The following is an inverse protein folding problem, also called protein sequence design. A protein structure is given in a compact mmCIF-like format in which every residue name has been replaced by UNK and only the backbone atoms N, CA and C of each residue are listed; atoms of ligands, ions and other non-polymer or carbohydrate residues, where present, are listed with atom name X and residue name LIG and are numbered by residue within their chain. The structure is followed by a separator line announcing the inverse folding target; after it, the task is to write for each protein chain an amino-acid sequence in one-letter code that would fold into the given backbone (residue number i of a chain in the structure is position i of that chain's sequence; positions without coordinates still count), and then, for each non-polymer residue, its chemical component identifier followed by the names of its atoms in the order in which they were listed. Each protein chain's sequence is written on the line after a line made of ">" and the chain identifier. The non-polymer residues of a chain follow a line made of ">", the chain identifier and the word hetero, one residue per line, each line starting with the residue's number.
data_IF_088246447874
#
_entry.id   IF_088246447874
#
_cell.length_a   1.000
_cell.length_b   1.000
_cell.length_c   1.000
_cell.angle_alpha   90.00
_cell.angle_beta   90.00
_cell.angle_gamma   90.00
#
_symmetry.space_group_name_H-M   'P 1'
#
loop_
_entity.id
_entity.type
_entity.pdbx_description
1 polymer ?
#
# COMPACT_ATOMS: atom_id res chain seq x y z
N UNK A 1 -60.34 5.72 -18.75
CA UNK A 1 -59.38 6.12 -19.01
C UNK A 1 -58.47 5.36 -17.79
N UNK A 2 -57.67 4.60 -17.78
CA UNK A 2 -56.90 4.49 -15.90
C UNK A 2 -55.61 5.14 -16.50
N UNK A 3 -55.33 6.10 -15.91
CA UNK A 3 -54.27 6.65 -16.09
C UNK A 3 -52.73 5.96 -15.30
N UNK A 4 -51.75 5.19 -15.90
CA UNK A 4 -50.57 4.56 -14.95
C UNK A 4 -49.36 5.40 -14.77
N UNK A 5 -49.69 5.25 -13.06
CA UNK A 5 -49.27 6.14 -12.52
C UNK A 5 -47.40 5.40 -12.74
N UNK A 6 -46.58 6.24 -12.85
CA UNK A 6 -44.83 5.58 -13.00
C UNK A 6 -44.85 5.03 -11.87
N UNK A 7 -44.41 4.00 -11.04
CA UNK A 7 -43.65 3.51 -10.17
C UNK A 7 -42.47 4.43 -10.03
N UNK A 8 -42.08 4.92 -9.27
CA UNK A 8 -40.82 5.54 -9.08
C UNK A 8 -39.53 4.65 -8.81
N UNK A 9 -38.75 4.14 -9.76
CA UNK A 9 -37.57 2.89 -9.34
C UNK A 9 -36.69 3.59 -8.41
N UNK A 10 -37.06 2.95 -7.29
CA UNK A 10 -36.58 3.14 -5.68
C UNK A 10 -34.91 2.16 -5.88
N UNK A 11 -34.05 3.77 -5.47
CA UNK A 11 -32.71 3.13 -5.92
C UNK A 11 -31.98 2.67 -4.77
N UNK A 12 -31.22 2.08 -4.66
CA UNK A 12 -30.74 1.20 -3.44
C UNK A 12 -30.21 2.24 -2.71
N UNK A 13 -30.53 2.44 -1.02
CA UNK A 13 -30.00 2.82 -0.06
C UNK A 13 -28.49 3.66 -0.57
N UNK A 14 -27.36 2.45 -1.16
CA UNK A 14 -25.80 3.14 -1.42
C UNK A 14 -25.83 2.90 -2.76
N UNK A 15 -26.46 3.61 -3.91
CA UNK A 15 -26.50 4.00 -4.70
C UNK A 15 -25.14 4.90 -4.70
N UNK A 16 -24.18 5.43 -5.64
CA UNK A 16 -23.64 6.45 -5.55
C UNK A 16 -22.51 6.60 -4.64
N UNK A 17 -22.37 5.75 -3.45
CA UNK A 17 -21.84 6.09 -2.29
C UNK A 17 -20.44 5.73 -2.87
N UNK A 18 -19.85 5.07 -3.86
CA UNK A 18 -18.09 4.44 -4.12
C UNK A 18 -17.95 3.54 -3.07
N UNK A 19 -16.18 3.43 -2.97
CA UNK A 19 -15.93 2.85 -1.90
C UNK A 19 -15.44 3.69 -1.17
N UNK A 20 -16.12 2.90 0.00
CA UNK A 20 -15.09 3.72 1.36
C UNK A 20 -13.66 3.99 1.71
N UNK A 21 -13.13 5.29 1.69
CA UNK A 21 -11.89 5.72 1.66
C UNK A 21 -11.16 4.48 2.71
N UNK A 22 -10.16 4.15 2.49
CA UNK A 22 -9.51 3.34 3.44
C UNK A 22 -10.12 2.14 3.24
N UNK A 23 -10.46 1.85 3.07
CA UNK A 23 -10.87 0.08 3.34
C UNK A 23 -10.18 -0.71 2.00
N UNK A 24 -9.31 -1.50 2.60
CA UNK A 24 -8.34 -2.58 1.20
C UNK A 24 -9.00 -3.18 0.34
N UNK A 25 -8.59 -3.45 -0.70
CA UNK A 25 -9.40 -3.86 -1.89
C UNK A 25 -9.60 -5.49 -1.32
N UNK A 26 -11.09 -6.21 -0.86
CA UNK A 26 -11.10 -7.40 -0.74
C UNK A 26 -10.25 -8.77 -1.28
N UNK A 27 -9.78 -8.41 -2.46
CA UNK A 27 -8.88 -9.43 -3.25
C UNK A 27 -7.62 -9.43 -2.82
N UNK A 28 -7.38 -8.27 -2.66
CA UNK A 28 -5.66 -7.92 -2.31
C UNK A 28 -5.72 -8.69 -0.61
N UNK A 29 -6.50 -8.17 0.06
CA UNK A 29 -6.83 -8.49 1.64
C UNK A 29 -6.57 -10.05 1.43
N UNK A 30 -7.42 -10.81 1.14
CA UNK A 30 -7.19 -12.15 1.29
C UNK A 30 -6.20 -12.40 0.44
N UNK A 31 -5.27 -12.50 -0.50
CA UNK A 31 -4.41 -12.97 -1.28
C UNK A 31 -3.18 -12.67 -0.16
N UNK A 32 -3.07 -11.23 0.70
CA UNK A 32 -2.31 -11.01 1.93
C UNK A 32 -2.55 -11.66 3.19
N UNK A 33 -3.37 -12.20 3.19
CA UNK A 33 -3.47 -13.23 4.37
C UNK A 33 -3.33 -14.84 3.99
N UNK A 34 -3.52 -14.69 2.68
CA UNK A 34 -2.97 -16.18 2.45
C UNK A 34 -1.79 -16.74 2.55
N UNK A 35 -0.79 -15.48 1.97
CA UNK A 35 0.75 -15.68 1.34
C UNK A 35 0.58 -15.60 3.20
N UNK A 36 0.73 -15.01 4.18
CA UNK A 36 0.99 -15.01 5.72
C UNK A 36 0.88 -16.72 6.47
N UNK A 37 0.13 -16.88 6.05
CA UNK A 37 -0.74 -18.58 5.88
C UNK A 37 0.56 -19.27 5.91
N UNK A 38 0.70 -19.39 4.37
CA UNK A 38 1.59 -20.27 3.93
C UNK A 38 3.03 -19.83 4.39
N UNK A 39 3.47 -18.76 4.45
CA UNK A 39 4.57 -18.51 4.82
C UNK A 39 4.83 -19.07 6.52
N UNK A 40 4.04 -18.98 7.63
CA UNK A 40 3.70 -19.05 8.31
C UNK A 40 3.83 -21.35 8.68
N UNK A 41 3.30 -21.76 7.66
CA UNK A 41 3.15 -22.94 7.71
C UNK A 41 4.45 -23.52 6.93
N UNK A 42 4.89 -22.54 6.19
CA UNK A 42 6.74 -23.07 5.67
C UNK A 42 7.69 -22.54 6.51
N UNK A 43 7.64 -22.22 7.90
CA UNK A 43 8.14 -22.37 8.63
C UNK A 43 8.23 -22.77 9.70
N UNK A 44 7.16 -23.80 9.97
CA UNK A 44 6.66 -24.94 11.17
C UNK A 44 7.79 -26.12 10.49
N UNK A 45 8.44 -26.10 9.78
CA UNK A 45 9.07 -26.96 8.83
C UNK A 45 10.37 -26.88 8.96
N UNK A 46 11.23 -25.69 9.73
CA UNK A 46 12.54 -25.40 10.44
C UNK A 46 11.97 -25.04 11.86
N UNK A 47 11.12 -24.84 12.67
CA UNK A 47 10.98 -24.75 14.06
C UNK A 47 9.38 -24.42 14.18
N UNK A 48 9.38 -24.04 15.73
CA UNK A 48 8.27 -24.13 16.25
C UNK A 48 7.67 -22.93 16.35
N UNK A 49 8.36 -21.37 16.09
CA UNK A 49 7.25 -20.16 15.81
C UNK A 49 7.34 -19.59 14.09
N UNK A 50 7.05 -20.72 13.65
CA UNK A 50 6.33 -20.33 12.65
C UNK A 50 6.69 -19.74 11.41
N UNK A 51 6.54 -18.20 10.99
CA UNK A 51 6.66 -17.35 10.45
C UNK A 51 8.09 -16.62 10.78
N UNK A 52 8.12 -16.60 12.25
CA UNK A 52 9.66 -16.02 12.10
C UNK A 52 10.86 -17.15 12.17
N UNK A 53 10.63 -18.87 11.96
CA UNK A 53 11.32 -19.49 11.69
C UNK A 53 11.69 -19.49 10.17
N UNK A 54 10.41 -19.22 9.30
CA UNK A 54 10.81 -19.37 8.31
C UNK A 54 11.83 -17.77 7.60
N UNK A 55 11.45 -17.02 8.28
CA UNK A 55 12.64 -15.30 8.06
C UNK A 55 13.52 -15.56 8.68
N UNK A 56 14.27 -16.38 9.75
CA UNK A 56 15.38 -17.05 10.24
C UNK A 56 16.10 -17.70 9.13
N UNK A 57 15.16 -18.81 8.55
CA UNK A 57 16.19 -19.80 7.75
C UNK A 57 15.80 -18.84 6.45
N UNK A 58 15.30 -17.97 5.98
CA UNK A 58 15.69 -16.83 4.89
C UNK A 58 16.72 -15.88 5.39
N UNK A 59 16.97 -14.90 6.30
CA UNK A 59 18.53 -14.73 6.91
C UNK A 59 19.45 -14.98 6.50
N UNK A 60 19.41 -16.57 6.89
CA UNK A 60 21.02 -17.16 6.42
C UNK A 60 20.80 -17.79 4.91
N UNK A 61 19.60 -17.96 4.52
CA UNK A 61 19.80 -18.14 2.85
C UNK A 61 19.86 -17.55 1.94
N UNK A 62 19.54 -16.04 1.86
CA UNK A 62 19.28 -15.61 1.03
C UNK A 62 19.56 -13.94 1.59
N UNK A 63 20.64 -13.75 2.48
CA UNK A 63 21.26 -12.58 2.92
C UNK A 63 20.74 -11.29 2.23
N UNK A 64 21.29 -11.14 1.42
CA UNK A 64 20.56 -9.81 0.47
C UNK A 64 19.20 -9.56 0.24
N UNK A 65 18.27 -10.53 0.60
CA UNK A 65 16.99 -10.01 0.07
C UNK A 65 16.63 -9.80 1.12
N UNK A 66 16.64 -10.61 2.82
CA UNK A 66 16.42 -10.39 4.02
C UNK A 66 17.02 -9.13 4.55
N UNK A 67 18.35 -8.91 3.58
CA UNK A 67 18.94 -7.24 4.53
C UNK A 67 18.30 -5.95 3.63
N UNK A 68 17.21 -6.52 2.53
CA UNK A 68 16.35 -5.39 1.75
C UNK A 68 14.83 -5.49 2.39
N UNK A 69 14.87 -6.46 3.07
CA UNK A 69 13.41 -6.22 3.92
C UNK A 69 13.07 -5.80 5.07
N UNK A 70 14.81 -5.59 5.96
CA UNK A 70 15.06 -5.01 7.17
C UNK A 70 14.79 -3.86 6.58
N UNK A 71 15.73 -3.07 5.35
CA UNK A 71 15.69 -2.06 4.95
C UNK A 71 14.44 -1.34 4.69
N UNK A 72 13.19 -2.24 4.71
CA UNK A 72 12.02 -1.63 4.32
C UNK A 72 11.32 -1.70 5.61
N UNK A 73 11.17 -2.27 6.49
CA UNK A 73 10.64 -2.41 7.63
C UNK A 73 11.13 -1.45 8.95
N UNK A 74 12.26 -1.02 9.00
CA UNK A 74 12.88 0.12 9.77
C UNK A 74 12.81 1.73 9.00
N UNK A 75 12.45 1.65 7.76
CA UNK A 75 12.21 3.31 7.51
C UNK A 75 10.59 3.49 7.60
N UNK A 76 9.78 1.82 7.46
CA UNK A 76 8.05 2.47 8.05
C UNK A 76 7.54 3.07 9.20
N UNK A 77 8.99 2.89 10.01
CA UNK A 77 8.62 3.73 11.15
C UNK A 77 9.01 4.96 11.36
N UNK A 78 9.55 6.07 10.40
CA UNK A 78 9.39 7.05 9.86
C UNK A 78 8.10 7.81 9.73
N UNK A 79 7.16 8.01 10.81
CA UNK A 79 6.45 8.66 10.71
C UNK A 79 7.00 10.42 10.73
N UNK A 80 6.05 11.72 10.08
CA UNK A 80 6.72 12.72 10.18
C UNK A 80 6.32 12.97 11.35
N UNK A 81 6.81 14.68 11.70
CA UNK A 81 6.31 15.24 13.04
C UNK A 81 5.04 15.03 13.91
N UNK A 82 5.30 14.84 15.18
CA UNK A 82 4.31 13.96 16.23
C UNK A 82 3.24 12.75 15.33
N UNK A 83 4.27 12.25 14.76
CA UNK A 83 3.30 10.95 14.50
C UNK A 83 2.84 10.64 12.87
N UNK A 84 2.30 11.92 12.81
CA UNK A 84 1.51 12.48 11.30
C UNK A 84 2.61 12.15 9.83
N UNK A 85 1.27 11.83 8.35
CA UNK A 85 1.73 11.67 7.55
C UNK A 85 3.17 12.43 7.16
N UNK A 86 4.12 12.04 6.63
CA UNK A 86 5.27 12.81 5.77
C UNK A 86 5.04 13.31 5.09
N UNK A 87 4.78 15.29 4.99
CA UNK A 87 4.28 15.89 4.64
C UNK A 87 5.75 16.38 3.28
N UNK A 88 5.96 15.94 2.43
CA UNK A 88 6.86 16.35 1.17
C UNK A 88 6.26 17.77 0.75
N UNK A 89 7.39 18.30 0.97
CA UNK A 89 7.19 19.98 0.79
C UNK A 89 8.01 20.26 -0.74
N UNK A 90 7.78 19.83 -1.85
CA UNK A 90 7.91 19.97 -3.21
C UNK A 90 8.22 21.47 -3.75
N UNK A 91 9.44 22.36 -3.62
CA UNK A 91 9.81 23.80 -4.14
C UNK A 91 10.18 23.58 -5.33
N UNK A 92 9.26 24.12 -6.01
CA UNK A 92 9.76 24.48 -7.88
C UNK A 92 10.26 25.79 -7.86
N UNK A 93 11.50 25.87 -8.32
CA UNK A 93 12.00 27.32 -8.97
C UNK A 93 12.24 27.17 -10.08
N UNK A 94 11.53 28.44 -10.80
CA UNK A 94 11.31 28.99 -11.97
C UNK A 94 12.52 29.75 -12.34
N UNK A 95 13.78 29.59 -13.04
CA UNK A 95 14.76 30.28 -13.57
C UNK A 95 14.62 30.37 -14.65
N UNK A 96 14.68 31.59 -14.96
CA UNK A 96 14.82 32.17 -16.44
C UNK A 96 15.85 31.81 -17.29
N UNK A 97 15.37 30.86 -18.42
CA UNK A 97 16.45 30.82 -19.58
C UNK A 97 17.06 31.55 -19.89
N UNK A 98 18.20 32.51 -19.66
CA UNK A 98 19.21 33.37 -20.38
C UNK A 98 19.65 32.55 -21.37
N UNK A 99 19.17 32.94 -22.51
CA UNK A 99 20.09 32.37 -24.08
C UNK A 99 21.06 34.06 -24.13
N UNK A 100 21.91 33.67 -23.47
CA UNK A 100 23.44 34.20 -24.24
C UNK A 100 23.54 34.26 -25.92
N UNK A 101 22.68 34.96 -26.28
CA UNK A 101 23.33 35.62 -27.73
C UNK A 101 24.03 36.42 -27.96
N UNK A 102 25.52 36.61 -27.40
CA UNK A 102 26.52 37.02 -27.74
C UNK A 102 27.12 37.17 -29.21
N UNK A 103 26.37 37.37 -30.45
CA UNK A 103 27.01 37.32 -31.41
C UNK A 103 28.08 38.69 -31.51
N UNK A 104 29.29 38.50 -31.67
CA UNK A 104 30.12 39.33 -31.73
C UNK A 104 30.62 38.81 -33.33
#
# INVERSE_FOLDING_TARGET
>A
MKTTEKLAKRTPPKAGQGRVKGVPNKTTRILKEAVLKAAERAGKKYGDDGLISYLEKQAIKCPAAYLSLLGKILPLQVTGEDGEAIKMITRVEIAPLVNDNTTD
#
